data_IF_178340748618
#
_entry.id   IF_178340748618
#
_cell.length_a   1.000
_cell.length_b   1.000
_cell.length_c   1.000
_cell.angle_alpha   90.00
_cell.angle_beta   90.00
_cell.angle_gamma   90.00
#
_symmetry.space_group_name_H-M   'P 1'
#
loop_
_entity.id
_entity.type
_entity.pdbx_description
1 polymer ?
#
# COMPACT_ATOMS: atom_id res chain seq x y z
N UNK A 1 -18.08 -5.42 -10.58
CA UNK A 1 -17.76 -6.09 -11.38
C UNK A 1 -16.24 -6.34 -11.37
N UNK A 2 -15.96 -5.13 -11.89
CA UNK A 2 -14.51 -5.37 -11.94
C UNK A 2 -13.55 -5.59 -10.46
N UNK A 3 -13.72 -4.95 -9.62
CA UNK A 3 -13.51 -5.81 -8.49
C UNK A 3 -13.50 -6.91 -8.28
N UNK A 4 -14.38 -8.26 -8.77
CA UNK A 4 -14.40 -9.24 -8.62
C UNK A 4 -13.54 -10.07 -9.42
N UNK A 5 -13.13 -9.42 -10.51
CA UNK A 5 -12.52 -9.72 -11.04
C UNK A 5 -11.10 -10.20 -10.99
N UNK A 6 -10.38 -9.14 -10.46
CA UNK A 6 -9.23 -8.81 -9.86
C UNK A 6 -8.83 -9.52 -8.76
N UNK A 7 -10.13 -10.05 -8.00
CA UNK A 7 -9.37 -11.09 -6.59
C UNK A 7 -9.57 -12.10 -7.33
N UNK A 8 -11.20 -12.77 -7.88
CA UNK A 8 -10.59 -14.28 -8.43
C UNK A 8 -9.65 -14.53 -9.64
N UNK A 9 -9.22 -13.47 -10.59
CA UNK A 9 -8.47 -14.32 -11.82
C UNK A 9 -7.33 -13.83 -11.63
N UNK A 10 -7.09 -12.38 -11.88
CA UNK A 10 -5.62 -11.80 -12.26
C UNK A 10 -5.02 -11.54 -10.66
N UNK A 11 -5.32 -11.55 -9.14
CA UNK A 11 -4.71 -11.94 -7.83
C UNK A 11 -3.95 -12.93 -7.87
N UNK A 12 -4.43 -14.43 -8.20
CA UNK A 12 -3.98 -15.82 -8.23
C UNK A 12 -3.31 -15.88 -9.15
N UNK A 13 -3.72 -15.64 -10.20
CA UNK A 13 -2.70 -15.36 -11.74
C UNK A 13 -1.16 -15.14 -11.69
N UNK A 14 -1.36 -14.10 -10.97
CA UNK A 14 0.10 -13.23 -10.32
C UNK A 14 0.71 -14.30 -9.39
N UNK A 15 -0.10 -14.23 -8.77
CA UNK A 15 0.59 -14.79 -7.20
C UNK A 15 1.26 -16.24 -7.75
N UNK A 16 0.50 -17.07 -8.74
CA UNK A 16 1.20 -18.80 -9.04
C UNK A 16 2.34 -18.37 -9.86
N UNK A 17 2.67 -17.13 -10.63
CA UNK A 17 3.42 -16.85 -11.57
C UNK A 17 5.10 -16.50 -10.81
N UNK A 18 4.54 -15.91 -9.68
CA UNK A 18 5.46 -15.30 -8.83
C UNK A 18 6.43 -16.55 -7.92
N UNK A 19 5.50 -17.20 -7.70
CA UNK A 19 6.14 -18.50 -6.87
C UNK A 19 6.65 -19.35 -8.09
N UNK A 20 6.39 -19.77 -9.14
CA UNK A 20 6.81 -20.59 -10.20
C UNK A 20 8.13 -19.81 -11.21
N UNK A 21 8.61 -18.86 -11.41
CA UNK A 21 9.25 -18.29 -11.76
C UNK A 21 10.00 -16.90 -11.23
N UNK A 22 9.93 -16.61 -10.29
CA UNK A 22 9.87 -15.70 -9.31
C UNK A 22 10.54 -14.11 -9.90
N UNK A 23 9.97 -13.91 -10.75
CA UNK A 23 9.70 -12.92 -12.03
C UNK A 23 9.07 -12.85 -12.21
N UNK A 24 7.93 -11.45 -12.49
CA UNK A 24 6.91 -11.26 -13.07
C UNK A 24 6.80 -11.12 -14.36
N UNK A 25 5.57 -12.10 -15.46
CA UNK A 25 5.95 -11.56 -16.92
C UNK A 25 5.52 -10.10 -17.29
N UNK A 26 6.06 -9.55 -18.25
CA UNK A 26 5.61 -7.83 -18.86
C UNK A 26 4.13 -7.63 -18.75
N UNK A 27 3.61 -8.88 -19.24
CA UNK A 27 2.50 -8.61 -20.03
C UNK A 27 1.33 -8.45 -18.54
N UNK A 28 1.26 -9.52 -18.20
CA UNK A 28 0.76 -9.51 -16.50
C UNK A 28 1.24 -8.16 -15.85
N UNK A 29 2.52 -7.40 -15.52
CA UNK A 29 2.69 -5.76 -15.37
C UNK A 29 1.71 -4.85 -15.81
N UNK A 30 1.66 -5.41 -17.26
CA UNK A 30 1.30 -4.37 -18.15
C UNK A 30 -0.26 -4.36 -17.79
N UNK A 31 -0.87 -5.43 -17.26
CA UNK A 31 -2.24 -5.77 -16.93
C UNK A 31 -2.55 -4.98 -15.73
N UNK A 32 -1.56 -5.52 -14.69
CA UNK A 32 -1.51 -4.76 -13.20
C UNK A 32 -2.03 -3.57 -13.25
N UNK A 33 -0.78 -2.75 -14.11
CA UNK A 33 -1.19 -1.27 -15.06
C UNK A 33 -2.30 -0.55 -15.45
N UNK A 34 -3.19 -1.68 -16.02
CA UNK A 34 -4.27 -1.26 -16.78
C UNK A 34 -5.15 -1.51 -16.02
N UNK A 35 -5.16 -2.24 -14.74
CA UNK A 35 -6.23 -2.57 -13.72
C UNK A 35 -6.37 -1.47 -12.84
N UNK A 36 -5.33 -0.42 -12.81
CA UNK A 36 -5.41 0.67 -11.75
C UNK A 36 -6.55 1.82 -12.51
N UNK A 37 -6.46 1.75 -13.96
CA UNK A 37 -7.76 2.87 -14.38
C UNK A 37 -8.70 3.23 -13.34
N UNK A 38 -8.74 1.79 -12.74
CA UNK A 38 -10.28 1.79 -11.86
C UNK A 38 -9.80 2.11 -10.55
N UNK A 39 -8.93 2.63 -9.70
CA UNK A 39 -8.41 2.61 -8.32
C UNK A 39 -9.00 2.07 -7.88
N UNK A 40 -10.37 2.47 -7.32
CA UNK A 40 -11.61 1.81 -6.17
C UNK A 40 -11.63 0.34 -5.90
N UNK A 41 -11.43 0.18 -6.93
CA UNK A 41 -11.91 -1.92 -7.78
C UNK A 41 -9.90 -2.27 -7.30
N UNK A 42 -9.04 -1.45 -7.48
CA UNK A 42 -7.74 -2.37 -7.65
C UNK A 42 -7.47 -2.04 -6.27
N UNK A 43 -7.63 -0.99 -5.31
CA UNK A 43 -7.31 -0.93 -3.61
C UNK A 43 -7.77 -2.36 -3.52
N UNK A 44 -9.53 -2.82 -3.27
CA UNK A 44 -10.26 -3.93 -2.39
C UNK A 44 -10.46 -4.77 -3.34
N UNK A 45 -9.67 -5.21 -4.51
CA UNK A 45 -9.37 -5.94 -5.21
C UNK A 45 -8.13 -6.83 -5.34
N UNK A 46 -7.48 -6.33 -5.19
CA UNK A 46 -5.66 -6.56 -5.29
C UNK A 46 -5.20 -6.36 -3.42
N UNK A 47 -4.95 -4.87 -3.34
CA UNK A 47 -4.26 -4.93 -2.41
C UNK A 47 -4.60 -5.06 -0.96
N UNK A 48 -5.83 -4.66 -0.71
CA UNK A 48 -6.51 -4.94 0.79
C UNK A 48 -6.63 -6.48 1.18
N UNK A 49 -6.92 -7.51 -0.22
CA UNK A 49 -7.42 -8.75 -0.16
C UNK A 49 -5.44 -9.63 -0.07
N UNK A 50 -4.68 -8.90 -0.29
CA UNK A 50 -3.92 -9.35 -0.74
C UNK A 50 -2.92 -8.60 0.69
N UNK A 51 -2.98 -8.01 1.59
CA UNK A 51 -2.59 -7.32 2.96
C UNK A 51 -3.18 -8.00 4.11
N UNK A 52 -4.38 -8.51 3.70
CA UNK A 52 -5.58 -8.91 4.80
C UNK A 52 -5.70 -10.70 4.61
N UNK A 53 -4.84 -11.39 3.72
CA UNK A 53 -4.82 -12.77 3.54
C UNK A 53 -3.15 -13.43 4.46
N UNK A 54 -2.35 -12.37 4.79
CA UNK A 54 -1.25 -12.65 5.98
C UNK A 54 -0.25 -13.23 4.90
N UNK A 55 -0.28 -13.70 4.14
CA UNK A 55 0.42 -14.93 3.12
C UNK A 55 1.65 -13.57 2.51
N UNK A 56 1.43 -12.58 2.66
CA UNK A 56 2.32 -11.57 1.42
C UNK A 56 3.85 -11.48 1.52
N UNK A 57 3.97 -12.20 0.66
CA UNK A 57 5.99 -11.97 0.44
C UNK A 57 6.33 -10.58 0.46
N UNK A 58 7.64 -10.40 0.82
CA UNK A 58 8.31 -9.19 0.80
C UNK A 58 8.67 -8.80 -0.75
N UNK A 59 8.78 -10.13 -1.80
CA UNK A 59 8.45 -9.82 -3.30
C UNK A 59 7.68 -9.44 -3.55
N UNK A 60 6.18 -10.25 -3.76
CA UNK A 60 5.20 -9.91 -4.22
C UNK A 60 4.98 -8.54 -3.86
N UNK A 61 4.87 -7.73 -2.66
CA UNK A 61 4.98 -6.63 -1.87
C UNK A 61 5.33 -5.10 -2.71
N UNK A 62 7.01 -6.01 -3.30
CA UNK A 62 7.48 -4.80 -3.45
C UNK A 62 7.04 -4.67 -5.33
N UNK A 63 6.99 -5.62 -6.29
CA UNK A 63 6.05 -5.49 -6.86
C UNK A 63 5.05 -5.07 -7.45
N UNK A 64 3.95 -5.16 -6.18
CA UNK A 64 2.41 -4.50 -7.07
C UNK A 64 3.22 -3.10 -6.10
N UNK A 65 3.82 -3.66 -5.54
CA UNK A 65 4.26 -1.58 -4.72
C UNK A 65 4.61 -0.70 -5.66
N UNK A 66 5.34 -1.60 -7.02
CA UNK A 66 6.00 -0.61 -7.63
C UNK A 66 5.50 0.01 -9.01
N UNK A 67 3.94 -0.73 -9.20
CA UNK A 67 2.86 -0.46 -9.77
C UNK A 67 2.26 0.53 -9.63
N UNK A 68 1.59 1.13 -8.15
CA UNK A 68 1.46 2.16 -6.87
C UNK A 68 2.30 3.40 -7.46
N UNK A 69 3.32 3.03 -6.71
CA UNK A 69 4.52 3.89 -7.10
C UNK A 69 4.74 4.66 -8.56
N UNK A 70 4.38 4.47 -9.82
CA UNK A 70 4.19 4.58 -10.71
C UNK A 70 3.70 5.42 -11.33
N UNK A 71 2.03 4.51 -10.66
CA UNK A 71 0.65 5.25 -11.25
C UNK A 71 0.29 6.32 -10.59
N UNK A 72 -0.50 7.21 -10.81
CA UNK A 72 -1.16 8.59 -10.61
C UNK A 72 -2.58 7.95 -9.68
N UNK A 73 -2.60 8.17 -8.67
CA UNK A 73 -4.02 7.27 -7.96
C UNK A 73 -4.71 9.27 -7.81
N UNK A 74 -6.10 8.97 -7.37
CA UNK A 74 -6.86 10.18 -6.84
C UNK A 74 -6.38 9.98 -5.00
N UNK A 75 -6.24 11.25 -4.63
CA UNK A 75 -6.37 11.06 -2.91
C UNK A 75 -7.51 10.93 -2.20
N UNK A 76 -8.78 10.88 -2.38
CA UNK A 76 -9.52 10.24 -1.81
C UNK A 76 -9.22 8.18 -1.67
N UNK A 77 -8.83 7.66 -2.89
CA UNK A 77 -9.17 6.47 -2.68
C UNK A 77 -7.63 5.69 -1.96
N UNK A 78 -6.69 6.74 -2.29
CA UNK A 78 -5.07 6.32 -1.41
C UNK A 78 -5.27 6.98 0.00
N UNK A 79 -6.23 7.52 0.31
CA UNK A 79 -6.37 8.08 1.83
C UNK A 79 -6.93 6.89 2.39
N UNK A 80 -8.19 6.23 1.99
CA UNK A 80 -9.15 5.43 1.92
C UNK A 80 -8.42 4.08 2.47
N UNK A 81 -7.57 3.50 1.24
CA UNK A 81 -6.49 2.41 1.45
C UNK A 81 -5.40 2.32 2.12
N UNK A 82 -5.11 3.65 2.82
CA UNK A 82 -3.64 3.90 3.62
C UNK A 82 -4.57 3.09 5.14
N UNK A 83 -5.53 4.67 5.39
CA UNK A 83 -6.29 4.08 6.83
C UNK A 83 -6.44 2.62 7.04
N UNK A 84 -6.92 2.01 5.55
CA UNK A 84 -7.36 0.39 6.32
C UNK A 84 -5.91 -0.49 6.16
N UNK A 85 -4.65 -0.31 5.71
CA UNK A 85 -3.89 -0.40 6.03
C UNK A 85 -3.10 -0.34 7.54
N UNK A 86 -3.57 0.98 7.83
CA UNK A 86 -2.74 1.01 9.44
C UNK A 86 -3.89 1.10 10.42
N UNK A 87 -5.15 -0.01 10.43
CA UNK A 87 -6.21 -0.29 10.87
C UNK A 87 -5.23 -2.01 11.48
N UNK A 88 -5.03 -2.31 10.04
CA UNK A 88 -4.51 -4.06 10.16
C UNK A 88 -3.41 -4.37 10.85
N UNK A 89 -2.97 -5.41 11.15
CA UNK A 89 -1.67 -5.83 11.84
C UNK A 89 -0.35 -5.90 11.47
N UNK A 90 0.49 -5.59 12.02
CA UNK A 90 1.86 -4.53 11.29
C UNK A 90 2.21 -6.29 10.73
N UNK A 91 2.73 -6.23 9.11
CA UNK A 91 3.53 -7.11 8.71
C UNK A 91 5.01 -6.35 7.97
N UNK A 92 5.45 -6.82 7.57
CA UNK A 92 6.99 -6.11 6.54
C UNK A 92 6.22 -6.01 4.91
N UNK A 93 5.31 -6.46 4.89
CA UNK A 93 4.80 -6.04 3.48
C UNK A 93 3.86 -4.96 3.45
N UNK A 94 2.99 -4.51 4.64
CA UNK A 94 2.14 -3.47 5.02
C UNK A 94 2.88 -1.96 5.27
N UNK A 95 4.24 -2.20 5.61
CA UNK A 95 4.86 -1.32 5.61
C UNK A 95 5.58 -0.95 4.16
N UNK A 96 6.31 -1.36 3.39
CA UNK A 96 6.30 -0.97 1.79
C UNK A 96 4.95 -0.40 1.46
N UNK A 97 3.85 -0.89 1.63
CA UNK A 97 2.95 -0.03 0.78
C UNK A 97 2.54 1.12 1.71
N UNK A 98 2.54 1.47 2.96
CA UNK A 98 2.46 2.98 3.80
C UNK A 98 3.54 3.63 3.28
N UNK A 99 4.96 3.34 2.91
CA UNK A 99 6.34 3.84 2.66
C UNK A 99 5.32 4.47 1.43
N UNK A 100 5.19 3.69 -0.03
CA UNK A 100 4.82 4.13 -0.91
C UNK A 100 3.61 5.03 -1.17
N UNK A 101 2.79 4.79 -0.32
CA UNK A 101 1.34 6.03 -0.22
C UNK A 101 2.22 7.10 0.30
N UNK A 102 2.95 7.40 0.93
CA UNK A 102 3.51 8.45 2.07
C UNK A 102 4.54 9.08 0.53
N UNK A 103 5.15 8.16 -0.31
CA UNK A 103 6.16 8.93 -0.94
C UNK A 103 5.36 9.77 -2.06
N UNK A 104 4.34 9.43 -2.24
CA UNK A 104 3.39 10.50 -2.87
C UNK A 104 2.99 11.39 -2.62
N UNK A 105 3.34 12.28 -1.77
CA UNK A 105 3.15 13.52 -1.29
C UNK A 105 2.09 14.00 -1.46
N UNK A 106 0.54 13.10 -1.05
CA UNK A 106 -0.41 13.65 -0.90
C UNK A 106 -1.22 14.28 0.17
N UNK A 107 -1.81 15.13 0.21
CA UNK A 107 -2.73 15.90 0.80
C UNK A 107 -3.57 15.44 1.70
N UNK A 108 -2.99 14.63 2.56
CA UNK A 108 -4.08 13.42 3.13
C UNK A 108 -4.84 14.16 4.39
N UNK A 109 -6.11 13.50 4.77
CA UNK A 109 -7.00 14.10 5.81
C UNK A 109 -6.45 13.77 7.13
N UNK A 110 -7.09 14.65 7.76
CA UNK A 110 -6.09 14.35 9.47
C UNK A 110 -6.58 12.91 10.07
N UNK A 111 -7.26 12.77 9.78
CA UNK A 111 -7.29 10.85 10.22
C UNK A 111 -7.20 10.18 9.94
N UNK A 112 -6.45 10.33 8.69
CA UNK A 112 -5.58 9.06 8.28
C UNK A 112 -4.21 9.40 8.74
N UNK A 113 -3.77 11.10 8.69
CA UNK A 113 -2.50 10.91 9.43
C UNK A 113 -2.41 10.64 11.22
N UNK A 114 -3.55 10.76 12.13
CA UNK A 114 -3.94 9.66 12.78
C UNK A 114 -3.26 8.87 13.03
N UNK A 115 -4.65 8.05 12.12
CA UNK A 115 -4.10 6.52 12.24
C UNK A 115 -2.84 6.04 11.35
N UNK A 116 -2.50 6.78 10.94
CA UNK A 116 -0.90 6.36 10.60
C UNK A 116 0.06 6.52 11.97
N UNK A 117 -0.51 7.37 12.28
CA UNK A 117 0.67 7.60 13.52
C UNK A 117 1.12 6.79 14.84
N UNK A 118 -0.70 6.21 15.35
CA UNK A 118 -1.01 5.35 16.25
C UNK A 118 -1.15 3.92 15.30
N UNK A 119 -0.78 3.41 14.31
CA UNK A 119 0.24 2.75 14.11
C UNK A 119 1.33 2.43 14.62
N UNK A 120 2.26 3.46 14.22
CA UNK A 120 3.62 3.54 14.48
C UNK A 120 3.86 3.58 15.99
N UNK A 121 2.64 3.80 16.56
CA UNK A 121 3.13 4.07 18.41
C UNK A 121 2.87 2.54 19.11
N UNK A 122 1.64 1.94 17.99
CA UNK A 122 1.95 0.58 18.48
C UNK A 122 2.46 -0.13 18.13
N UNK A 123 3.67 -0.17 17.40
CA UNK A 123 4.58 -0.98 16.81
C UNK A 123 6.07 -1.02 17.95
N UNK A 124 5.99 0.35 18.54
CA UNK A 124 6.96 0.49 19.46
C UNK A 124 6.52 0.06 20.71
N UNK A 125 5.18 -0.44 21.42
CA UNK A 125 4.63 -1.24 22.33
C UNK A 125 5.15 -2.59 22.12
N UNK A 126 5.02 -2.75 21.05
CA UNK A 126 5.63 -4.20 20.89
C UNK A 126 7.07 -4.48 20.44
N UNK A 127 7.65 -3.66 20.57
CA UNK A 127 9.49 -3.59 20.76
C UNK A 127 10.45 -3.50 19.44
N UNK A 128 8.95 -3.87 18.32
CA UNK A 128 9.31 -3.41 16.38
C UNK A 128 9.90 -2.06 16.24
N UNK A 129 11.10 -1.70 15.47
CA UNK A 129 11.37 -0.75 15.39
C UNK A 129 11.38 -0.68 14.25
N UNK A 130 10.35 -0.04 13.19
CA UNK A 130 10.43 0.10 12.09
C UNK A 130 11.48 1.02 11.41
N UNK A 131 11.76 0.76 10.09
CA UNK A 131 13.48 0.98 9.77
C UNK A 131 13.22 2.74 9.97
N UNK A 132 14.22 3.55 10.23
CA UNK A 132 14.64 4.72 10.29
C UNK A 132 13.81 5.35 9.46
N UNK A 133 13.97 5.13 7.79
CA UNK A 133 13.16 6.03 7.05
C UNK A 133 11.84 6.06 6.79
N UNK A 134 11.36 5.29 7.44
CA UNK A 134 9.58 5.07 7.76
C UNK A 134 8.91 6.75 8.67
N UNK A 135 10.05 6.41 10.09
CA UNK A 135 9.39 6.89 10.82
C UNK A 135 10.12 8.77 10.27
N UNK A 136 10.96 8.68 9.79
CA UNK A 136 11.47 10.29 8.85
C UNK A 136 10.33 10.55 8.05
N UNK A 137 9.81 9.78 7.21
CA UNK A 137 8.65 10.05 5.98
C UNK A 137 7.67 10.51 6.84
N UNK A 138 7.43 10.02 7.54
CA UNK A 138 6.12 9.99 8.06
C UNK A 138 6.20 11.35 9.02
N UNK A 139 7.23 11.40 9.77
CA UNK A 139 7.43 12.88 10.70
C UNK A 139 7.66 14.55 9.21
N UNK A 140 8.17 14.07 8.34
CA UNK A 140 8.43 14.90 7.21
C UNK A 140 6.69 14.84 6.83
N UNK A 141 6.21 14.23 6.13
CA UNK A 141 4.48 14.19 5.47
C UNK A 141 4.04 15.34 6.96
N UNK A 142 3.74 14.43 8.52
CA UNK A 142 3.00 15.42 9.39
C UNK A 142 3.94 16.94 9.48
N UNK A 143 5.15 17.54 9.28
CA UNK A 143 5.82 18.92 9.14
C UNK A 143 5.14 19.74 7.98
N UNK A 144 5.20 18.97 6.91
CA UNK A 144 4.98 19.49 5.63
C UNK A 144 3.43 19.82 5.67
N UNK A 145 2.60 19.11 6.53
CA UNK A 145 1.03 19.28 6.52
C UNK A 145 0.88 20.64 7.52
N UNK A 146 1.52 20.45 8.90
CA UNK A 146 1.41 21.62 9.64
C UNK A 146 2.12 22.84 9.83
N UNK A 147 3.53 23.26 8.85
CA UNK A 147 3.75 23.63 8.65
C UNK A 147 3.21 25.18 7.37
N UNK A 148 2.12 24.30 6.81
CA UNK A 148 1.40 25.45 5.66
C UNK A 148 0.68 26.33 6.67
N UNK A 149 0.23 26.06 7.84
CA UNK A 149 -0.74 26.76 8.82
C UNK A 149 -0.53 27.48 9.67
N UNK A 150 0.59 28.51 9.68
CA UNK A 150 0.95 29.12 10.77
C UNK A 150 1.85 30.40 9.56
#
# INVERSE_FOLDING_TARGET
MAQRFYNLVLLPRIRDDLSEYKRLNMHLYNALRKALFKPAAFMKGIILPLLESGDCTLREAIIFGSVVARSTIPVLHSSACLLKICEMGYTGANSIFIRIFLDKRYALPYRVVDAAVFHFLRLKDNGQFPCMWIYFNVFYTYRMRYEYYV
#
